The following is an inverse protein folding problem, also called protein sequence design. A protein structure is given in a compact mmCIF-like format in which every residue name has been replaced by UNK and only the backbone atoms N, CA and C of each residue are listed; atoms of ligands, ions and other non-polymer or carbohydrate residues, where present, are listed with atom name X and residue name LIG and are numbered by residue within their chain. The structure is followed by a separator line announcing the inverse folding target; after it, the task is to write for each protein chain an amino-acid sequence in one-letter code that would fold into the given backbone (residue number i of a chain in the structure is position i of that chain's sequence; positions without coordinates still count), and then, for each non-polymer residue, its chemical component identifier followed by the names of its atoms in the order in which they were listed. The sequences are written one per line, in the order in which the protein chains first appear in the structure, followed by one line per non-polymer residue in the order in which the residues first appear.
data_IF_000805966713
#
_entry.id   IF_000805966713
#
_cell.length_a   1.000
_cell.length_b   1.000
_cell.length_c   1.000
_cell.angle_alpha   90.00
_cell.angle_beta   90.00
_cell.angle_gamma   90.00
#
_symmetry.space_group_name_H-M   'P 1'
#
loop_
_entity.id
_entity.type
_entity.pdbx_description
1 polymer ?
#
# COMPACT_ATOMS: atom_id res chain seq x y z
N UNK A 1 3.16 4.21 -3.60
CA UNK A 1 2.61 4.23 -2.27
C UNK A 1 2.41 2.74 -1.89
N UNK A 2 1.80 2.04 -2.58
CA UNK A 2 1.43 0.36 -2.68
C UNK A 2 2.60 0.25 -2.28
N UNK A 3 3.79 0.12 -3.49
CA UNK A 3 4.93 -1.16 -3.64
C UNK A 3 5.89 -0.34 -3.32
N UNK A 4 5.96 0.67 -2.29
CA UNK A 4 6.44 0.77 -0.99
C UNK A 4 6.10 0.56 0.26
N UNK A 5 4.79 0.16 0.31
CA UNK A 5 4.79 -0.27 1.62
C UNK A 5 5.19 -2.03 1.17
N UNK A 6 4.38 -2.35 0.56
CA UNK A 6 5.32 -4.10 0.05
C UNK A 6 6.79 -4.32 0.55
N UNK A 7 7.53 -3.53 -0.53
CA UNK A 7 8.81 -3.59 -0.56
C UNK A 7 9.45 -3.36 0.98
N UNK A 8 9.07 -2.18 1.44
CA UNK A 8 9.59 -2.61 2.99
C UNK A 8 9.18 -3.68 3.78
N UNK A 9 7.90 -4.03 3.90
CA UNK A 9 7.61 -4.74 5.04
C UNK A 9 8.50 -6.28 4.35
N UNK A 10 8.88 -6.28 3.32
CA UNK A 10 9.72 -7.68 2.80
C UNK A 10 10.48 -7.55 3.52
N UNK A 11 11.60 -6.41 2.79
CA UNK A 11 12.70 -6.07 3.28
C UNK A 11 13.10 -5.29 4.68
N UNK A 12 12.54 -4.60 4.97
CA UNK A 12 12.79 -3.33 5.98
C UNK A 12 13.45 -2.61 5.79
N UNK A 13 14.35 -2.40 5.00
CA UNK A 13 14.86 -1.16 3.97
C UNK A 13 14.68 -0.17 4.28
N UNK A 14 14.69 0.86 5.06
CA UNK A 14 14.13 2.27 5.47
C UNK A 14 14.41 3.60 4.05
N UNK A 15 14.84 2.66 2.97
CA UNK A 15 14.85 3.84 1.81
C UNK A 15 13.71 3.45 1.40
N UNK A 16 12.93 3.20 1.35
CA UNK A 16 11.27 2.62 1.01
C UNK A 16 10.01 3.85 1.76
N UNK A 17 10.61 4.31 3.09
CA UNK A 17 10.10 4.98 3.70
C UNK A 17 10.51 6.63 3.66
N UNK A 18 12.09 6.73 2.88
CA UNK A 18 12.56 8.17 2.92
C UNK A 18 11.84 8.38 1.30
N UNK A 19 11.85 7.37 0.29
CA UNK A 19 10.82 7.72 -0.61
C UNK A 19 9.42 7.88 -0.66
N UNK A 20 8.64 7.05 0.49
CA UNK A 20 7.44 7.60 0.33
C UNK A 20 7.49 9.12 1.43
N UNK A 21 7.74 9.38 1.90
CA UNK A 21 8.06 11.05 2.70
C UNK A 21 8.24 11.67 1.48
N UNK A 22 9.50 11.60 0.58
CA UNK A 22 9.47 12.66 -0.60
C UNK A 22 8.10 13.13 -1.35
N UNK A 23 7.50 11.72 -1.67
CA UNK A 23 5.74 11.49 -2.00
C UNK A 23 4.69 12.38 -1.69
N UNK A 24 4.72 12.15 -0.46
CA UNK A 24 3.84 12.65 0.94
C UNK A 24 3.84 14.43 0.50
N UNK A 25 5.28 14.94 1.40
CA UNK A 25 5.83 16.18 1.03
C UNK A 25 5.47 16.66 -0.37
N UNK A 26 5.50 16.28 -1.12
CA UNK A 26 5.01 16.92 -2.93
C UNK A 26 3.43 16.66 -2.70
N UNK A 27 3.06 15.50 -2.33
CA UNK A 27 0.68 15.96 -2.43
C UNK A 27 1.18 17.04 -1.01
N UNK A 28 1.37 17.31 -0.47
CA UNK A 28 1.07 18.34 0.85
C UNK A 28 1.84 19.34 -0.35
N UNK A 29 2.46 19.92 -0.76
CA UNK A 29 2.97 21.01 -1.54
C UNK A 29 2.38 21.47 -2.39
N UNK A 30 1.76 20.60 -3.91
CA UNK A 30 1.22 21.01 -4.52
C UNK A 30 0.03 20.62 -5.42
N UNK A 31 -0.53 19.40 -3.83
CA UNK A 31 -2.27 18.79 -4.06
C UNK A 31 -2.96 19.19 -3.36
N UNK A 32 -3.25 19.88 -2.58
CA UNK A 32 -3.31 20.32 -1.54
C UNK A 32 -4.23 21.39 -1.90
N UNK A 33 -5.10 21.26 -1.41
CA UNK A 33 -6.53 22.47 -1.48
C UNK A 33 -6.52 22.97 -0.43
N UNK A 34 -6.13 25.28 -0.17
CA UNK A 34 -5.96 25.70 1.32
C UNK A 34 -7.78 25.83 1.94
N UNK A 35 -8.69 25.24 1.43
CA UNK A 35 -10.03 25.29 1.65
C UNK A 35 -10.36 23.65 2.09
N UNK A 36 -9.28 22.65 2.40
CA UNK A 36 -9.73 21.45 2.31
C UNK A 36 -9.55 19.94 1.28
N UNK A 37 -9.12 18.90 1.67
CA UNK A 37 -8.84 17.95 0.55
C UNK A 37 -7.78 18.16 -0.46
N UNK A 38 -7.71 17.33 -1.17
CA UNK A 38 -6.39 17.47 -2.03
C UNK A 38 -7.25 16.76 -3.63
N UNK A 39 -5.87 18.08 -4.50
CA UNK A 39 -6.67 18.15 -6.10
C UNK A 39 -5.80 17.05 -7.04
N UNK A 40 -6.25 16.86 -7.88
CA UNK A 40 -5.32 15.84 -9.10
C UNK A 40 -4.50 17.21 -9.52
N UNK A 41 -3.49 16.89 -10.23
CA UNK A 41 -2.61 18.33 -11.02
C UNK A 41 -2.72 18.34 -12.75
N UNK A 42 -2.76 19.42 -13.18
CA UNK A 42 -3.15 18.95 -14.56
C UNK A 42 -1.64 19.24 -15.24
N UNK A 43 -0.21 19.24 -15.08
CA UNK A 43 0.73 19.20 -15.13
C UNK A 43 1.91 19.08 -13.69
N UNK A 44 2.31 18.15 -14.11
CA UNK A 44 3.71 17.74 -13.07
C UNK A 44 5.10 18.06 -13.59
N UNK A 45 5.28 18.96 -14.86
CA UNK A 45 6.67 19.67 -15.10
C UNK A 45 6.65 20.68 -14.98
N UNK A 46 5.60 21.40 -15.08
CA UNK A 46 6.06 22.99 -14.45
C UNK A 46 5.52 23.30 -13.02
N UNK A 47 6.39 23.28 -12.41
CA UNK A 47 6.17 23.39 -10.53
C UNK A 47 6.11 24.68 -10.04
N UNK A 48 6.24 25.59 -10.96
CA UNK A 48 5.88 27.03 -10.91
C UNK A 48 4.39 27.82 -10.74
N UNK A 49 3.42 27.23 -11.57
CA UNK A 49 2.61 27.06 -12.57
C UNK A 49 1.56 25.83 -11.71
N UNK A 50 1.17 25.41 -11.04
CA UNK A 50 0.40 23.98 -10.70
C UNK A 50 -1.06 24.10 -10.67
N UNK A 51 -1.57 23.99 -12.05
CA UNK A 51 -3.12 23.90 -12.56
C UNK A 51 -3.86 22.99 -11.66
N UNK A 52 -4.66 23.20 -11.06
CA UNK A 52 -5.31 21.85 -10.17
C UNK A 52 -6.58 21.88 -10.56
N UNK A 53 -7.09 20.57 -10.91
CA UNK A 53 -7.89 20.00 -11.52
C UNK A 53 -8.99 19.69 -10.21
N UNK A 54 -10.26 20.34 -10.41
CA UNK A 54 -11.39 20.22 -8.70
C UNK A 54 -11.63 18.64 -9.05
N UNK A 55 -10.80 17.45 -8.45
CA UNK A 55 -11.48 16.51 -8.96
C UNK A 55 -10.16 15.70 -7.07
N UNK A 56 -10.69 15.08 -6.36
CA UNK A 56 -10.21 14.28 -5.48
C UNK A 56 -11.24 12.74 -6.22
N UNK A 57 -10.16 12.20 -6.26
CA UNK A 57 -10.39 10.78 -6.62
C UNK A 57 -10.54 9.72 -5.25
N UNK A 58 -11.46 8.58 -5.49
CA UNK A 58 -11.88 7.72 -4.17
C UNK A 58 -10.02 7.32 -3.61
N UNK A 59 -9.72 6.73 -4.70
CA UNK A 59 -8.80 6.04 -4.29
C UNK A 59 -7.29 7.02 -3.82
N UNK A 60 -7.79 8.04 -3.62
CA UNK A 60 -6.56 9.02 -2.99
C UNK A 60 -6.82 8.57 -1.53
N UNK A 61 -7.71 8.81 -0.72
CA UNK A 61 -8.51 8.06 0.50
C UNK A 61 -8.27 6.47 0.22
N UNK A 62 -8.83 6.23 -0.68
CA UNK A 62 -8.52 4.38 -0.41
C UNK A 62 -7.35 3.79 -0.51
N UNK A 63 -6.60 4.29 -0.86
CA UNK A 63 -5.10 3.70 -1.79
C UNK A 63 -4.21 4.36 -1.32
N UNK A 64 -4.00 6.16 -1.50
CA UNK A 64 -2.52 6.66 -1.45
C UNK A 64 -2.17 6.27 0.26
N UNK A 65 -3.49 6.99 0.68
CA UNK A 65 -3.26 7.35 2.52
C UNK A 65 -2.78 5.97 3.60
N UNK A 66 -3.88 5.25 2.62
CA UNK A 66 -3.97 3.98 3.37
C UNK A 66 -2.09 3.27 3.33
N UNK A 67 -2.25 2.95 2.20
CA UNK A 67 -0.30 2.47 1.58
C UNK A 67 0.29 3.30 2.57
N UNK A 68 0.18 4.88 2.61
CA UNK A 68 1.10 6.04 3.29
C UNK A 68 0.82 5.37 4.95
N UNK A 69 0.14 5.53 5.47
CA UNK A 69 -0.26 5.13 7.15
C UNK A 69 0.28 3.85 7.12
N UNK A 70 0.05 2.35 6.41
CA UNK A 70 0.82 1.45 6.55
C UNK A 70 2.03 1.19 6.05
N UNK A 71 2.88 1.86 5.74
CA UNK A 71 3.85 2.24 5.02
C UNK A 71 5.19 2.62 6.84
N UNK A 72 4.18 3.42 7.00
CA UNK A 72 4.95 4.53 8.04
C UNK A 72 4.78 3.46 9.35
N UNK A 73 3.66 3.08 9.45
CA UNK A 73 3.42 2.10 10.97
C UNK A 73 4.49 1.57 11.18
N UNK A 74 4.80 1.72 12.52
CA UNK A 74 5.94 1.02 13.33
C UNK A 74 5.21 0.62 14.85
N UNK A 75 5.16 -0.91 14.30
CA UNK A 75 4.59 -1.65 15.93
C UNK A 75 5.55 -1.62 16.79
N UNK A 76 4.87 -1.00 17.88
CA UNK A 76 5.43 -0.60 19.37
C UNK A 76 5.60 -2.58 19.51
N UNK A 77 6.90 -2.47 20.72
CA UNK A 77 7.01 -3.73 21.21
C UNK A 77 5.89 -4.74 21.86
N UNK A 78 4.43 -3.97 22.42
CA UNK A 78 3.33 -4.33 22.47
C UNK A 78 2.31 -4.26 21.90
N UNK A 79 2.37 -3.90 20.54
CA UNK A 79 1.51 -3.70 19.25
C UNK A 79 2.11 -4.73 18.03
N UNK A 80 0.94 -5.35 17.85
CA UNK A 80 0.87 -6.72 16.53
C UNK A 80 0.98 -5.32 15.61
N UNK A 81 1.50 -5.68 14.83
CA UNK A 81 1.82 -5.69 13.27
C UNK A 81 0.33 -6.06 12.39
N UNK A 82 0.20 -4.08 12.20
CA UNK A 82 -1.20 -3.87 11.47
C UNK A 82 -1.43 -4.52 9.85
N UNK A 83 -2.32 -5.48 9.66
CA UNK A 83 -2.44 -6.42 8.50
C UNK A 83 -1.25 -7.08 7.99
N UNK A 84 -0.76 -8.07 8.82
CA UNK A 84 0.45 -8.49 7.80
C UNK A 84 0.08 -9.51 7.19
N UNK A 85 0.90 -9.63 6.11
CA UNK A 85 0.97 -10.00 5.00
C UNK A 85 0.86 -11.57 4.73
N UNK A 86 1.19 -12.62 5.56
CA UNK A 86 0.63 -13.62 5.71
C UNK A 86 -0.82 -14.06 6.13
N UNK A 87 -1.59 -13.24 6.50
CA UNK A 87 -3.12 -13.30 7.15
C UNK A 87 -3.90 -12.43 6.37
N UNK A 88 -3.31 -11.28 5.59
CA UNK A 88 -4.35 -10.38 4.55
C UNK A 88 -3.71 -10.06 3.16
N UNK A 89 -4.26 -10.31 2.37
CA UNK A 89 -4.46 -9.88 1.09
C UNK A 89 -5.21 -8.69 0.46
N UNK A 90 -4.78 -7.45 -0.26
CA UNK A 90 -5.06 -6.59 -1.03
C UNK A 90 -5.66 -6.65 -2.08
N UNK A 91 -6.62 -6.29 -2.65
CA UNK A 91 -7.69 -5.93 -3.95
C UNK A 91 -6.96 -5.19 -4.66
N UNK A 92 -6.89 -5.18 -5.73
CA UNK A 92 -6.28 -3.51 -6.57
C UNK A 92 -7.15 -2.26 -5.89
N UNK A 93 -8.14 -2.53 -4.76
CA UNK A 93 -8.43 -0.96 -4.46
C UNK A 93 -7.66 -0.88 -3.19
N UNK A 94 -6.74 -1.41 -2.55
CA UNK A 94 -6.52 -1.67 -1.50
C UNK A 94 -7.34 -2.32 -0.40
N UNK A 95 -8.84 -2.82 -0.29
CA UNK A 95 -9.19 -3.48 0.12
C UNK A 95 -8.41 -4.48 1.23
N UNK A 96 -8.55 -4.84 2.31
CA UNK A 96 -7.84 -6.50 3.02
C UNK A 96 -8.94 -7.29 2.80
N UNK A 97 -8.47 -8.31 2.80
CA UNK A 97 -9.34 -9.83 2.95
C UNK A 97 -8.63 -10.71 3.58
N UNK A 98 -9.14 -11.16 4.64
CA UNK A 98 -8.50 -12.40 5.40
C UNK A 98 -7.92 -13.43 4.24
N UNK A 99 -6.56 -14.10 4.24
CA UNK A 99 -6.32 -14.88 3.52
C UNK A 99 -6.72 -16.42 4.72
N UNK A 100 -7.64 -17.38 3.30
CA UNK A 100 -7.98 -18.58 4.08
C UNK A 100 -6.65 -19.08 4.69
N UNK A 101 -7.25 -19.98 5.90
CA UNK A 101 -6.12 -20.65 6.80
C UNK A 101 -6.10 -21.92 5.77
N UNK A 102 -4.80 -22.61 5.77
CA UNK A 102 -4.25 -23.76 5.03
C UNK A 102 -5.32 -25.33 5.80
N UNK A 103 -5.52 -25.25 7.09
CA UNK A 103 -6.27 -25.92 7.52
C UNK A 103 -8.21 -25.94 6.61
N UNK A 104 -8.73 -25.03 6.48
CA UNK A 104 -9.67 -24.76 6.12
C UNK A 104 -10.05 -25.01 4.44
N UNK A 105 -8.96 -24.78 4.03
CA UNK A 105 -9.32 -25.46 2.45
C UNK A 105 -8.89 -26.70 2.20
N UNK A 106 -8.12 -27.39 3.48
CA UNK A 106 -8.28 -29.38 3.23
C UNK A 106 -10.09 -29.29 3.77
N UNK A 107 -10.71 -28.69 4.41
CA UNK A 107 -11.92 -28.93 4.89
C UNK A 107 -12.97 -28.96 3.41
N UNK A 108 -12.78 -28.05 2.63
CA UNK A 108 -13.69 -27.52 1.49
C UNK A 108 -13.64 -28.32 -0.21
N UNK A 109 -12.58 -29.12 0.40
CA UNK A 109 -12.15 -30.40 -0.78
C UNK A 109 -11.80 -29.99 -2.44
N UNK A 110 -11.33 -28.23 -2.17
CA UNK A 110 -10.85 -27.48 -3.54
C UNK A 110 -9.81 -27.38 -3.62
N UNK A 111 -8.92 -28.54 -3.36
CA UNK A 111 -7.24 -28.35 -3.84
C UNK A 111 -6.93 -27.93 -5.58
N UNK A 112 -6.91 -26.42 -4.88
CA UNK A 112 -6.23 -25.91 -6.49
C UNK A 112 -5.23 -25.62 -6.23
N UNK A 113 -4.32 -25.06 -5.47
CA UNK A 113 -3.27 -24.09 -5.09
C UNK A 113 -2.59 -24.60 -3.98
N UNK A 114 -1.36 -25.59 -4.02
CA UNK A 114 0.19 -25.48 -3.58
C UNK A 114 0.46 -27.01 -3.42
N UNK A 115 0.39 -27.59 -4.70
CA UNK A 115 2.01 -28.50 -4.62
C UNK A 115 3.13 -28.07 -4.59
N UNK A 116 4.29 -27.67 -3.72
CA UNK A 116 5.65 -27.28 -3.51
C UNK A 116 6.45 -27.51 -4.57
N UNK A 117 6.91 -27.07 -5.40
CA UNK A 117 7.77 -27.22 -6.47
C UNK A 117 9.13 -27.63 -5.68
N UNK A 118 9.06 -29.20 -6.12
CA UNK A 118 10.11 -30.41 -5.91
C UNK A 118 11.46 -29.47 -6.55
N UNK A 119 12.69 -29.07 -6.16
CA UNK A 119 13.91 -28.91 -7.07
C UNK A 119 14.37 -30.10 -6.60
N UNK A 120 14.23 -30.85 -8.17
CA UNK A 120 14.85 -32.59 -8.24
C UNK A 120 16.19 -31.59 -8.45
N UNK A 121 17.52 -31.64 -7.69
CA UNK A 121 19.09 -31.33 -8.05
C UNK A 121 19.44 -32.93 -8.02
N UNK A 122 19.96 -33.86 -9.10
CA UNK A 122 21.35 -34.80 -9.04
C UNK A 122 20.91 -35.65 -7.66
#
# INVERSE_FOLDING_TARGET
MESLFYLFRVTHDPIYRDWGRRILLAFERFSRVPTGGYASIGDVTNSADVQMRDKMESFWLAETLKYAYLLFHEPEPDMMILLPLDSWVFNTEGHPFPLPKHSDLAATGHDLIAKPYSKNST
#
